data_IF_709296608905
#
_entry.id   IF_709296608905
#
_cell.length_a   1.000
_cell.length_b   1.000
_cell.length_c   1.000
_cell.angle_alpha   90.00
_cell.angle_beta   90.00
_cell.angle_gamma   90.00
#
_symmetry.space_group_name_H-M   'P 1'
#
loop_
_entity.id
_entity.type
_entity.pdbx_description
1 polymer ?
#
# COMPACT_ATOMS: atom_id res chain seq x y z
N UNK A 1 -81.78 14.31 -42.75
CA UNK A 1 -80.32 14.60 -41.90
C UNK A 1 -80.06 13.84 -40.63
N UNK A 2 -79.75 13.21 -40.09
CA UNK A 2 -79.98 12.10 -38.75
C UNK A 2 -79.07 12.93 -38.07
N UNK A 3 -79.80 13.15 -36.57
CA UNK A 3 -78.84 13.76 -35.63
C UNK A 3 -78.51 12.12 -34.75
N UNK A 4 -77.28 11.58 -34.77
CA UNK A 4 -76.59 10.77 -34.16
C UNK A 4 -76.98 11.06 -32.43
N UNK A 5 -77.76 10.82 -31.46
CA UNK A 5 -77.77 10.81 -30.48
C UNK A 5 -76.66 10.30 -29.20
N UNK A 6 -76.28 11.31 -28.53
CA UNK A 6 -75.10 11.24 -27.61
C UNK A 6 -75.67 10.00 -26.84
N UNK A 7 -74.81 9.09 -26.86
CA UNK A 7 -75.01 7.87 -25.71
C UNK A 7 -74.29 8.17 -24.22
N UNK A 8 -75.53 9.01 -23.22
CA UNK A 8 -75.11 9.26 -22.02
C UNK A 8 -74.50 7.96 -21.69
N UNK A 9 -73.06 7.92 -21.27
CA UNK A 9 -72.77 7.25 -20.41
C UNK A 9 -73.44 6.75 -19.31
N UNK A 10 -74.29 5.44 -18.90
CA UNK A 10 -74.99 5.45 -17.75
C UNK A 10 -74.27 4.81 -16.78
N UNK A 11 -73.64 5.21 -16.04
CA UNK A 11 -72.61 4.92 -14.61
C UNK A 11 -73.54 3.82 -14.14
N UNK A 12 -74.94 3.89 -13.54
CA UNK A 12 -75.62 2.76 -13.09
C UNK A 12 -75.90 1.42 -13.79
N UNK A 13 -75.56 1.15 -14.94
CA UNK A 13 -75.53 0.19 -15.50
C UNK A 13 -74.77 -0.91 -14.36
N UNK A 14 -75.05 -2.01 -14.53
CA UNK A 14 -74.41 -3.01 -13.67
C UNK A 14 -72.67 -3.60 -14.45
N UNK A 15 -73.36 -3.69 -16.39
CA UNK A 15 -72.00 -4.23 -16.68
C UNK A 15 -70.72 -2.66 -16.55
N UNK A 16 -71.59 -1.46 -16.49
CA UNK A 16 -70.31 -0.49 -16.02
C UNK A 16 -69.83 -0.70 -14.45
N UNK A 17 -70.25 -0.87 -14.11
CA UNK A 17 -70.57 -1.06 -12.04
C UNK A 17 -69.41 -2.27 -12.33
N UNK A 18 -69.09 -3.41 -12.91
CA UNK A 18 -68.65 -4.95 -13.35
C UNK A 18 -67.18 -4.63 -13.55
N UNK A 19 -67.66 -3.53 -14.48
CA UNK A 19 -66.07 -3.27 -15.47
C UNK A 19 -65.09 -2.51 -14.45
N UNK A 20 -65.92 -1.23 -14.01
CA UNK A 20 -65.35 -0.54 -13.26
C UNK A 20 -64.44 -1.36 -12.43
N UNK A 21 -65.26 -2.31 -11.41
CA UNK A 21 -64.85 -3.22 -10.21
C UNK A 21 -63.32 -4.47 -10.96
N UNK A 22 -63.51 -5.08 -12.10
CA UNK A 22 -62.21 -5.50 -12.88
C UNK A 22 -61.24 -4.83 -13.09
N UNK A 23 -61.51 -3.72 -13.90
CA UNK A 23 -60.23 -2.29 -13.85
C UNK A 23 -59.45 -2.30 -12.42
N UNK A 24 -59.81 -1.30 -11.17
CA UNK A 24 -59.44 -1.63 -10.43
C UNK A 24 -58.91 -2.60 -9.75
N UNK A 25 -59.50 -3.60 -9.96
CA UNK A 25 -59.10 -5.20 -9.31
C UNK A 25 -57.31 -5.36 -10.04
N UNK A 26 -57.38 -5.02 -11.01
CA UNK A 26 -55.98 -5.25 -12.51
C UNK A 26 -55.47 -3.97 -11.87
N UNK A 27 -56.05 -3.10 -11.56
CA UNK A 27 -54.53 -1.53 -11.24
C UNK A 27 -54.11 -2.46 -10.21
N UNK A 28 -54.83 -2.87 -9.00
CA UNK A 28 -54.18 -2.99 -7.33
C UNK A 28 -53.30 -4.40 -7.85
N UNK A 29 -53.63 -5.24 -8.70
CA UNK A 29 -52.46 -6.29 -8.83
C UNK A 29 -51.35 -6.26 -9.61
N UNK A 30 -51.75 -5.58 -10.59
CA UNK A 30 -50.36 -4.77 -11.03
C UNK A 30 -49.45 -3.79 -10.72
N UNK A 31 -50.28 -2.58 -9.48
CA UNK A 31 -49.31 -2.04 -9.16
C UNK A 31 -48.66 -2.70 -7.68
N UNK A 32 -48.98 -3.74 -7.13
CA UNK A 32 -48.83 -4.96 -6.24
C UNK A 32 -47.19 -5.80 -7.23
N UNK A 33 -47.21 -5.70 -8.09
CA UNK A 33 -46.77 -6.45 -8.73
C UNK A 33 -45.59 -5.54 -9.11
N UNK A 34 -45.57 -4.48 -9.79
CA UNK A 34 -44.41 -3.53 -10.14
C UNK A 34 -43.91 -2.91 -9.01
N UNK A 35 -44.50 -3.11 -7.24
CA UNK A 35 -43.82 -2.62 -6.53
C UNK A 35 -43.33 -3.72 -5.92
N UNK A 36 -43.40 -5.10 -6.01
CA UNK A 36 -42.59 -6.23 -5.84
C UNK A 36 -41.26 -6.25 -6.84
N UNK A 37 -41.65 -6.10 -7.93
CA UNK A 37 -40.47 -6.35 -8.87
C UNK A 37 -39.63 -5.16 -8.86
N UNK A 38 -39.71 -3.45 -8.69
CA UNK A 38 -38.96 -2.54 -8.12
C UNK A 38 -38.30 -2.80 -6.85
N UNK A 39 -38.81 -3.59 -5.43
CA UNK A 39 -38.04 -3.83 -4.82
C UNK A 39 -37.34 -4.90 -4.65
N UNK A 40 -37.43 -5.86 -5.25
CA UNK A 40 -36.59 -6.91 -5.78
C UNK A 40 -35.08 -6.83 -6.81
N UNK A 41 -35.95 -5.65 -7.68
CA UNK A 41 -34.57 -4.90 -8.77
C UNK A 41 -33.82 -3.53 -7.22
N UNK A 42 -33.67 -3.63 -6.79
CA UNK A 42 -33.27 -2.56 -6.00
C UNK A 42 -32.54 -3.38 -5.12
N UNK A 43 -32.82 -4.58 -4.54
CA UNK A 43 -32.03 -5.47 -3.58
C UNK A 43 -30.87 -6.28 -4.43
N UNK A 44 -31.43 -6.20 -5.96
CA UNK A 44 -30.13 -7.40 -6.41
C UNK A 44 -29.13 -6.41 -6.88
N UNK A 45 -29.59 -4.77 -7.13
CA UNK A 45 -29.07 -3.66 -7.78
C UNK A 45 -27.69 -3.27 -6.20
N UNK A 46 -28.55 -3.57 -5.07
CA UNK A 46 -27.50 -3.59 -4.03
C UNK A 46 -26.59 -4.65 -3.58
N UNK A 47 -26.87 -5.86 -3.48
CA UNK A 47 -26.09 -7.16 -3.61
C UNK A 47 -24.91 -6.91 -4.87
N UNK A 48 -25.20 -6.38 -6.17
CA UNK A 48 -23.85 -6.56 -7.26
C UNK A 48 -23.42 -5.11 -6.91
N UNK A 49 -23.86 -4.36 -6.30
CA UNK A 49 -23.23 -3.13 -6.18
C UNK A 49 -21.96 -3.01 -5.16
N UNK A 50 -22.34 -3.62 -4.02
CA UNK A 50 -21.62 -4.62 -2.81
C UNK A 50 -20.54 -5.68 -3.47
N UNK A 51 -20.94 -6.58 -4.31
CA UNK A 51 -19.91 -7.36 -4.75
C UNK A 51 -18.65 -6.59 -5.67
N UNK A 52 -19.22 -5.88 -6.26
CA UNK A 52 -18.62 -5.16 -7.83
C UNK A 52 -17.43 -4.13 -6.67
N UNK A 53 -17.86 -3.36 -5.59
CA UNK A 53 -17.23 -2.99 -4.46
C UNK A 53 -15.56 -3.84 -4.03
N UNK A 54 -16.49 -4.97 -3.42
CA UNK A 54 -15.28 -5.84 -2.91
C UNK A 54 -14.44 -6.65 -3.78
N UNK A 55 -14.63 -6.42 -4.79
CA UNK A 55 -13.67 -7.38 -6.28
C UNK A 55 -13.24 -5.98 -6.21
N UNK A 56 -13.20 -4.59 -6.51
CA UNK A 56 -12.54 -3.81 -6.55
C UNK A 56 -11.72 -3.56 -5.34
N UNK A 57 -11.98 -3.18 -4.06
CA UNK A 57 -11.06 -3.31 -3.10
C UNK A 57 -9.97 -4.73 -2.75
N UNK A 58 -10.53 -5.73 -2.99
CA UNK A 58 -9.57 -7.11 -2.96
C UNK A 58 -8.63 -6.81 -4.38
N UNK A 59 -9.06 -6.66 -5.47
CA UNK A 59 -7.69 -6.35 -6.34
C UNK A 59 -7.03 -5.11 -6.46
N UNK A 60 -7.20 -4.09 -5.73
CA UNK A 60 -6.00 -2.84 -4.70
C UNK A 60 -6.03 -3.28 -3.80
N UNK A 61 -6.10 -4.33 -2.85
CA UNK A 61 -5.45 -4.65 -1.55
C UNK A 61 -4.19 -5.60 -2.67
N UNK A 62 -4.68 -6.78 -3.99
CA UNK A 62 -3.73 -7.50 -4.21
C UNK A 62 -2.47 -6.48 -4.78
N UNK A 63 -2.87 -5.77 -5.34
CA UNK A 63 -2.13 -5.13 -6.18
C UNK A 63 -0.79 -4.25 -5.10
N UNK A 64 -1.17 -4.09 -3.62
CA UNK A 64 -0.51 -2.84 -2.90
C UNK A 64 0.25 -3.90 -2.37
N UNK A 65 -0.20 -5.01 -1.84
CA UNK A 65 0.42 -6.34 -1.22
C UNK A 65 1.48 -6.82 -2.20
N UNK A 66 1.16 -6.81 -3.52
CA UNK A 66 2.16 -7.52 -4.42
C UNK A 66 3.60 -5.78 -4.13
N UNK A 67 3.36 -5.03 -4.47
CA UNK A 67 4.11 -3.83 -5.01
C UNK A 67 5.11 -3.64 -3.39
N UNK A 68 4.19 -3.89 -2.03
CA UNK A 68 4.93 -3.70 -1.18
C UNK A 68 5.85 -4.75 -0.82
N UNK A 69 5.21 -6.27 -1.03
CA UNK A 69 6.18 -7.24 -1.41
C UNK A 69 7.63 -7.47 -2.19
N UNK A 70 7.36 -6.51 -3.36
CA UNK A 70 8.45 -6.25 -4.04
C UNK A 70 9.64 -5.67 -3.48
N UNK A 71 9.13 -4.85 -2.66
CA UNK A 71 9.87 -3.98 -2.03
C UNK A 71 10.94 -4.75 -0.71
N UNK A 72 10.19 -5.52 0.01
CA UNK A 72 10.31 -6.16 1.32
C UNK A 72 11.37 -7.65 0.50
N UNK A 73 11.17 -8.00 -0.48
CA UNK A 73 12.43 -9.30 -1.45
C UNK A 73 13.37 -7.98 -1.81
N UNK A 74 13.70 -6.97 -2.16
CA UNK A 74 14.43 -5.76 -2.34
C UNK A 74 15.33 -6.32 -1.39
N UNK A 75 14.91 -6.08 -0.08
CA UNK A 75 15.66 -5.71 1.03
C UNK A 75 16.17 -7.59 1.59
N UNK A 76 15.49 -8.20 1.25
CA UNK A 76 15.65 -9.68 1.30
C UNK A 76 16.95 -9.57 0.54
N UNK A 77 16.82 -9.91 -0.94
CA UNK A 77 17.91 -9.71 -1.64
C UNK A 77 19.41 -9.06 -1.00
N UNK A 78 19.13 -7.80 -0.48
CA UNK A 78 20.09 -7.03 -0.40
C UNK A 78 20.76 -7.96 1.00
N UNK A 79 19.72 -8.46 2.02
CA UNK A 79 20.23 -9.42 3.09
C UNK A 79 21.04 -11.08 2.93
N UNK A 80 21.05 -11.06 1.26
CA UNK A 80 21.50 -12.87 1.44
C UNK A 80 22.67 -11.92 0.73
N UNK A 81 22.89 -11.06 0.10
CA UNK A 81 24.32 -10.91 -0.84
C UNK A 81 25.35 -9.92 0.31
N UNK A 82 24.54 -8.96 0.72
CA UNK A 82 25.46 -9.05 2.13
C UNK A 82 26.03 -10.10 3.09
N UNK A 83 25.23 -11.08 3.34
CA UNK A 83 25.77 -12.37 4.12
C UNK A 83 26.38 -13.56 3.24
N UNK A 84 26.55 -13.21 1.76
CA UNK A 84 27.17 -14.08 0.81
C UNK A 84 28.81 -12.82 0.80
N UNK A 85 28.92 -11.90 0.87
CA UNK A 85 30.14 -11.24 1.34
C UNK A 85 30.88 -11.38 2.50
N UNK A 86 30.20 -11.48 3.66
CA UNK A 86 30.52 -12.06 5.23
C UNK A 86 31.04 -13.79 4.90
N UNK A 87 30.58 -14.73 3.95
CA UNK A 87 31.75 -15.70 3.90
C UNK A 87 33.02 -15.67 3.27
N UNK A 88 33.28 -14.47 2.94
CA UNK A 88 34.55 -13.77 2.45
C UNK A 88 35.82 -13.58 3.74
N UNK A 89 37.03 -13.89 3.43
CA UNK A 89 37.80 -13.38 4.32
C UNK A 89 37.51 -12.03 4.20
N UNK A 90 37.86 -11.17 5.58
CA UNK A 90 37.55 -9.84 6.44
C UNK A 90 38.25 -8.32 5.14
N UNK A 91 39.41 -9.14 4.75
CA UNK A 91 40.67 -8.63 4.36
C UNK A 91 39.88 -8.52 2.56
N UNK A 92 39.28 -9.39 1.75
CA UNK A 92 38.48 -9.68 0.47
C UNK A 92 37.18 -8.65 0.28
N UNK A 93 36.86 -7.87 1.59
CA UNK A 93 35.67 -7.95 1.66
C UNK A 93 35.15 -5.85 1.30
N UNK A 94 35.11 -5.78 0.53
CA UNK A 94 35.37 -3.82 -0.37
C UNK A 94 33.71 -3.39 0.04
N UNK A 95 33.46 -2.13 0.68
CA UNK A 95 32.28 -1.54 0.95
C UNK A 95 31.89 -0.69 -0.42
N UNK A 96 33.28 -0.82 -1.25
CA UNK A 96 31.95 -0.26 -2.50
C UNK A 96 31.48 -1.03 -3.55
N UNK A 97 32.05 -2.43 -3.21
CA UNK A 97 31.35 -3.76 -3.94
C UNK A 97 29.53 -3.02 -3.58
N UNK A 98 29.31 -3.32 -2.03
CA UNK A 98 28.07 -3.02 -1.47
C UNK A 98 27.13 -1.87 -1.92
N UNK A 99 27.77 -0.90 -2.12
CA UNK A 99 27.80 0.38 -2.25
C UNK A 99 27.17 0.38 -3.76
N UNK A 100 28.06 -0.18 -4.62
CA UNK A 100 27.81 -0.49 -6.12
C UNK A 100 26.61 -1.39 -6.43
N UNK A 101 26.31 -2.11 -5.43
CA UNK A 101 24.98 -3.41 -5.29
C UNK A 101 24.27 -2.76 -4.73
N UNK A 102 23.97 -1.89 -4.24
CA UNK A 102 22.92 -0.79 -3.75
C UNK A 102 22.44 0.17 -4.88
N UNK A 103 23.40 1.07 -5.28
CA UNK A 103 23.38 1.90 -6.31
C UNK A 103 21.98 0.96 -7.66
N UNK A 104 22.64 -0.22 -8.16
CA UNK A 104 22.11 -0.63 -9.23
C UNK A 104 21.47 -1.65 -9.01
N UNK A 105 20.70 -1.45 -7.54
CA UNK A 105 19.36 -2.34 -7.21
C UNK A 105 18.12 -1.30 -7.30
N UNK A 106 18.73 0.09 -6.44
CA UNK A 106 17.80 1.00 -6.59
C UNK A 106 17.43 1.39 -7.71
N UNK A 107 18.69 1.54 -8.53
CA UNK A 107 18.14 1.96 -9.97
C UNK A 107 17.48 1.45 -11.12
N UNK A 108 17.43 0.28 -10.82
CA UNK A 108 17.41 -0.62 -11.67
C UNK A 108 16.17 -1.28 -11.45
N UNK A 109 14.98 -0.91 -9.86
CA UNK A 109 13.94 -1.18 -9.25
C UNK A 109 12.86 -0.36 -10.36
N UNK A 110 12.24 -0.79 -10.48
CA UNK A 110 10.86 -0.46 -11.14
C UNK A 110 9.89 0.02 -10.35
N UNK A 111 9.53 -0.40 -8.93
CA UNK A 111 8.83 -0.41 -8.13
C UNK A 111 8.68 1.37 -7.54
N UNK A 112 7.62 2.28 -7.78
CA UNK A 112 7.85 3.63 -7.41
C UNK A 112 7.62 3.73 -5.66
N UNK A 113 7.11 2.87 -5.02
CA UNK A 113 6.69 2.48 -3.64
C UNK A 113 8.37 2.77 -3.23
N UNK A 114 9.28 2.47 -3.50
CA UNK A 114 11.19 1.92 -2.91
C UNK A 114 11.81 3.29 -3.66
N UNK A 115 11.98 4.07 -1.88
CA UNK A 115 12.32 5.21 -2.28
C UNK A 115 13.56 5.64 -1.46
N UNK A 116 14.40 4.12 -0.77
CA UNK A 116 15.32 3.89 -0.22
C UNK A 116 16.08 2.91 0.25
N UNK A 117 17.33 2.68 -0.37
CA UNK A 117 17.92 1.10 0.33
C UNK A 117 19.46 1.28 1.18
N UNK A 118 19.35 0.61 2.16
CA UNK A 118 20.85 0.63 2.84
C UNK A 118 21.09 -0.21 3.88
N UNK A 119 22.39 -0.46 3.96
CA UNK A 119 22.99 -1.21 5.05
C UNK A 119 23.87 -0.71 5.69
N UNK A 120 23.81 -0.94 7.19
CA UNK A 120 24.26 -0.53 8.69
C UNK A 120 25.11 -1.92 8.86
N UNK A 121 26.42 -1.43 9.34
CA UNK A 121 26.93 -3.23 10.22
C UNK A 121 27.48 -1.93 11.64
N UNK A 122 27.34 -3.28 12.76
CA UNK A 122 28.34 -2.80 14.48
C UNK A 122 29.91 -2.98 13.78
N UNK A 123 30.25 -2.54 14.62
CA UNK A 123 31.67 -2.02 14.93
C UNK A 123 32.82 -3.06 14.32
N UNK A 124 33.91 -2.78 13.20
CA UNK A 124 33.99 -3.59 12.41
C UNK A 124 33.96 -4.84 12.15
N UNK A 125 32.60 -5.11 12.21
CA UNK A 125 31.91 -6.78 11.61
C UNK A 125 31.33 -6.97 10.07
N UNK A 126 32.02 -5.56 9.61
CA UNK A 126 32.02 -5.69 7.93
C UNK A 126 33.10 -6.60 7.07
N UNK A 127 33.85 -5.38 7.56
CA UNK A 127 35.70 -5.70 6.93
C UNK A 127 36.78 -5.58 7.93
N UNK A 128 36.15 -5.08 9.20
CA UNK A 128 37.58 -5.11 10.10
C UNK A 128 38.31 -4.11 10.00
N UNK A 129 37.84 -2.75 9.50
CA UNK A 129 38.91 -1.60 8.80
C UNK A 129 37.78 -0.43 9.57
N UNK A 130 37.17 -0.05 10.67
CA UNK A 130 36.28 1.31 10.59
C UNK A 130 37.31 2.06 10.57
N UNK A 131 38.63 1.78 11.60
CA UNK A 131 39.80 3.13 12.07
C UNK A 131 40.09 3.13 10.90
N UNK A 132 40.22 2.79 9.21
CA UNK A 132 40.86 3.47 7.74
C UNK A 132 39.81 4.14 7.30
N UNK A 133 38.70 3.80 7.58
CA UNK A 133 37.36 4.85 6.98
C UNK A 133 36.70 5.87 7.78
N UNK A 134 37.43 6.39 8.91
CA UNK A 134 36.94 7.30 9.66
C UNK A 134 37.06 8.56 8.41
N UNK A 135 35.89 9.69 8.32
CA UNK A 135 35.79 10.67 7.53
C UNK A 135 34.07 11.32 8.38
N UNK A 136 34.30 12.64 7.42
CA UNK A 136 33.34 13.44 8.35
C UNK A 136 31.98 13.16 8.22
N UNK A 137 31.73 11.92 7.28
CA UNK A 137 30.61 11.44 6.94
C UNK A 137 29.94 10.24 8.05
N UNK A 138 31.15 9.82 8.31
CA UNK A 138 31.32 8.80 9.01
C UNK A 138 32.42 8.75 10.03
N UNK A 139 31.91 9.82 10.87
CA UNK A 139 33.40 9.70 12.52
C UNK A 139 33.77 8.77 13.15
N UNK A 140 32.80 7.85 12.88
CA UNK A 140 33.40 6.15 13.52
C UNK A 140 34.12 4.87 12.46
N UNK A 141 33.74 5.26 11.44
CA UNK A 141 33.95 4.84 10.29
C UNK A 141 33.83 3.69 10.00
N UNK A 142 32.41 3.40 10.46
CA UNK A 142 31.65 2.04 10.43
C UNK A 142 30.97 2.00 9.28
N UNK A 143 31.02 0.80 8.92
CA UNK A 143 30.14 1.04 7.51
C UNK A 143 28.19 0.54 7.63
N UNK A 144 28.47 2.13 7.07
CA UNK A 144 27.05 2.22 7.15
C UNK A 144 26.98 2.71 5.08
N UNK A 145 25.59 2.55 4.38
CA UNK A 145 25.14 3.13 3.43
C UNK A 145 24.39 3.08 2.83
N UNK A 146 23.41 4.40 2.44
CA UNK A 146 22.11 4.10 2.20
C UNK A 146 21.98 5.04 1.05
N UNK A 147 21.31 4.27 0.27
CA UNK A 147 21.39 5.01 -1.15
C UNK A 147 20.15 5.63 -1.34
N UNK A 148 19.77 6.64 -1.94
CA UNK A 148 17.98 7.09 -2.25
C UNK A 148 18.21 8.65 -2.84
N UNK A 149 16.88 8.85 -3.44
CA UNK A 149 17.37 10.28 -4.45
C UNK A 149 16.68 9.49 -5.66
N UNK A 150 16.57 10.63 -6.55
CA UNK A 150 16.29 10.56 -8.00
C UNK A 150 16.94 9.20 -8.72
N UNK A 151 15.98 8.00 -9.29
CA UNK A 151 16.75 7.01 -10.24
C UNK A 151 17.32 7.47 -11.45
N UNK A 152 18.37 6.94 -11.30
CA UNK A 152 19.95 7.22 -12.43
C UNK A 152 20.54 8.26 -11.99
N UNK A 153 20.30 9.47 -10.74
CA UNK A 153 21.04 10.55 -9.75
C UNK A 153 20.72 10.37 -8.60
N UNK A 154 21.51 9.06 -7.99
CA UNK A 154 21.31 8.31 -6.55
C UNK A 154 22.30 9.67 -5.62
N UNK A 155 22.26 9.67 -4.70
CA UNK A 155 23.45 9.91 -3.37
C UNK A 155 23.23 9.08 -2.25
N UNK A 156 24.39 8.89 -2.00
CA UNK A 156 24.51 7.63 -0.84
C UNK A 156 24.86 8.17 0.97
N UNK A 157 24.18 8.73 1.83
CA UNK A 157 24.24 8.79 2.79
C UNK A 157 24.94 7.31 3.77
N UNK A 158 25.48 7.93 4.68
CA UNK A 158 27.08 7.37 5.41
C UNK A 158 26.53 7.26 7.10
N UNK A 159 25.43 7.94 7.36
CA UNK A 159 24.83 8.61 9.12
C UNK A 159 24.99 6.70 9.75
N UNK A 160 25.61 6.79 10.86
CA UNK A 160 25.58 5.93 11.56
C UNK A 160 24.17 5.41 12.27
N UNK A 161 23.90 4.91 12.06
CA UNK A 161 22.20 4.00 13.03
C UNK A 161 22.37 3.00 13.94
N UNK A 162 23.61 2.38 13.85
CA UNK A 162 24.05 1.46 15.36
C UNK A 162 23.96 1.79 16.49
N UNK A 163 23.88 3.40 16.91
CA UNK A 163 23.27 4.05 17.88
C UNK A 163 22.07 4.30 18.35
N UNK A 164 21.06 3.84 17.41
CA UNK A 164 19.63 3.91 17.36
C UNK A 164 19.22 2.80 17.97
N UNK A 165 17.83 3.07 19.21
CA UNK A 165 17.44 1.98 20.19
C UNK A 165 16.67 0.75 18.84
N UNK A 166 16.14 0.92 18.07
CA UNK A 166 15.53 0.06 17.26
C UNK A 166 16.70 -1.03 16.25
N UNK A 167 18.01 -0.19 15.95
CA UNK A 167 18.96 -1.36 15.60
C UNK A 167 19.68 -2.09 16.40
N UNK A 168 19.52 -1.86 18.03
CA UNK A 168 20.38 -2.72 18.76
C UNK A 168 19.25 -4.07 19.40
N UNK A 169 17.65 -3.22 19.41
CA UNK A 169 16.54 -4.35 19.00
C UNK A 169 16.81 -5.26 18.31
N UNK A 170 16.74 -4.62 16.90
CA UNK A 170 16.94 -5.69 15.71
C UNK A 170 17.85 -6.85 15.75
N UNK A 171 18.95 -6.54 16.16
CA UNK A 171 19.93 -7.61 16.40
C UNK A 171 20.10 -8.13 17.85
N UNK A 172 18.76 -8.02 18.77
CA UNK A 172 19.41 -8.50 19.87
C UNK A 172 17.94 -9.97 19.43
N UNK A 173 17.02 -9.63 18.87
CA UNK A 173 15.52 -10.12 18.57
C UNK A 173 15.63 -11.03 17.29
N UNK A 174 16.85 -10.56 16.31
CA UNK A 174 16.80 -11.49 15.40
C UNK A 174 15.76 -11.68 14.59
N UNK A 175 15.23 -10.60 14.51
CA UNK A 175 13.75 -10.83 13.52
C UNK A 175 13.51 -9.55 12.76
N UNK A 176 13.17 -9.64 11.55
CA UNK A 176 12.59 -8.93 10.61
C UNK A 176 11.43 -7.78 11.29
N UNK A 177 11.60 -6.37 11.31
CA UNK A 177 10.88 -5.26 11.54
C UNK A 177 10.47 -4.09 10.79
N UNK A 178 9.12 -3.92 11.06
CA UNK A 178 8.53 -2.79 9.99
C UNK A 178 8.11 -2.02 11.18
N UNK A 179 8.89 -0.66 10.38
CA UNK A 179 8.40 0.49 11.21
C UNK A 179 6.79 1.10 11.25
N UNK A 180 6.47 1.83 12.10
CA UNK A 180 5.31 2.67 11.91
C UNK A 180 5.60 3.94 10.98
N UNK A 181 4.59 4.29 10.15
CA UNK A 181 4.77 5.86 9.52
C UNK A 181 5.44 6.72 10.41
N UNK A 182 6.91 7.32 9.61
CA UNK A 182 7.29 8.53 10.48
C UNK A 182 7.71 9.48 8.88
N UNK A 183 8.07 10.48 8.93
CA UNK A 183 8.80 11.56 8.29
C UNK A 183 10.55 11.12 8.31
N UNK A 184 10.78 11.01 7.24
CA UNK A 184 12.59 11.13 6.95
C UNK A 184 12.84 12.05 7.14
N UNK A 185 14.02 12.38 7.85
CA UNK A 185 14.64 13.99 8.19
C UNK A 185 15.56 14.55 7.15
N UNK A 186 15.81 13.13 5.90
CA UNK A 186 16.86 13.70 5.14
C UNK A 186 15.80 13.95 3.68
N UNK A 187 14.34 13.42 3.52
CA UNK A 187 14.05 13.60 2.17
C UNK A 187 12.34 14.54 2.87
N UNK A 188 12.42 14.68 3.73
CA UNK A 188 10.92 15.19 4.44
C UNK A 188 9.35 15.03 3.56
N UNK A 189 9.91 13.76 3.54
CA UNK A 189 9.17 12.51 2.83
C UNK A 189 8.43 11.64 4.27
N UNK A 190 6.92 11.04 4.10
CA UNK A 190 6.32 10.16 5.16
C UNK A 190 6.84 8.90 4.53
N UNK A 191 7.67 7.65 5.40
CA UNK A 191 7.83 6.74 4.69
C UNK A 191 7.86 6.07 5.89
N UNK A 192 7.34 4.33 5.68
CA UNK A 192 7.47 3.18 6.08
C UNK A 192 8.63 2.11 6.50
N UNK A 193 9.29 1.42 6.84
CA UNK A 193 10.86 0.76 6.28
C UNK A 193 10.26 -0.45 6.84
N UNK A 194 10.93 -1.38 6.00
CA UNK A 194 11.67 -2.64 6.63
C UNK A 194 12.99 -2.71 7.20
N UNK A 195 13.20 -3.81 8.36
CA UNK A 195 14.74 -3.49 8.76
C UNK A 195 14.72 -4.95 8.94
N UNK A 196 16.11 -5.33 8.28
CA UNK A 196 16.29 -7.01 8.11
C UNK A 196 17.51 -7.20 8.61
N UNK A 197 17.78 -7.97 9.65
CA UNK A 197 19.08 -8.15 10.85
C UNK A 197 19.97 -8.95 9.17
N UNK A 198 21.58 -8.92 9.37
CA UNK A 198 22.19 -9.40 8.70
C UNK A 198 22.87 -9.95 9.49
N UNK A 199 23.08 -11.72 9.37
CA UNK A 199 23.97 -12.40 9.56
C UNK A 199 24.77 -13.21 9.32
N UNK A 200 26.32 -13.46 10.54
CA UNK A 200 27.10 -13.96 10.29
C UNK A 200 27.27 -15.08 11.29
N UNK A 201 27.34 -16.70 10.36
CA UNK A 201 26.68 -17.64 11.01
C UNK A 201 25.67 -17.55 11.92
N UNK A 202 25.62 -17.38 13.34
CA UNK A 202 24.13 -17.55 13.73
C UNK A 202 24.19 -15.56 15.01
N UNK A 203 25.48 -15.24 14.70
CA UNK A 203 25.23 -13.77 15.08
C UNK A 203 24.55 -12.92 14.30
N UNK A 204 23.95 -11.69 14.88
CA UNK A 204 23.26 -10.26 13.80
C UNK A 204 24.50 -9.78 14.09
N UNK A 205 24.80 -9.15 12.65
CA UNK A 205 26.41 -8.72 12.75
C UNK A 205 25.72 -7.01 11.78
N UNK A 206 24.63 -6.82 11.73
CA UNK A 206 24.19 -5.27 10.81
C UNK A 206 22.97 -5.44 10.52
N UNK A 207 22.34 -4.87 9.80
CA UNK A 207 20.73 -4.46 9.19
C UNK A 207 20.84 -4.24 8.15
N UNK A 208 19.82 -4.40 7.07
CA UNK A 208 19.19 -3.92 6.11
C UNK A 208 18.22 -3.01 6.07
N UNK A 209 17.98 -2.03 5.44
CA UNK A 209 16.86 -1.18 5.77
C UNK A 209 16.32 -1.09 4.23
N UNK A 210 14.81 -1.02 4.05
CA UNK A 210 14.32 -0.29 3.06
C UNK A 210 13.17 0.33 2.89
N UNK A 211 12.93 1.33 2.20
CA UNK A 211 12.31 2.69 2.78
C UNK A 211 11.06 2.31 1.42
N UNK A 212 9.71 2.43 2.04
CA UNK A 212 8.77 2.65 1.47
C UNK A 212 7.88 3.89 1.31
N UNK A 213 7.54 4.25 0.35
CA UNK A 213 6.82 5.76 0.50
C UNK A 213 5.50 5.38 0.49
N UNK A 214 5.00 6.28 1.84
CA UNK A 214 4.11 6.52 2.16
C UNK A 214 2.82 7.43 0.75
N UNK A 215 3.53 8.00 0.22
CA UNK A 215 2.75 9.14 -0.29
C UNK A 215 1.99 8.27 -1.43
N UNK A 216 3.23 7.49 -2.00
CA UNK A 216 2.79 6.49 -3.32
C UNK A 216 1.42 5.45 -2.67
N UNK A 217 2.00 4.83 -1.76
CA UNK A 217 0.78 4.76 -1.10
C UNK A 217 -0.60 5.46 -1.30
N UNK A 218 -0.54 6.42 -0.87
CA UNK A 218 -1.67 7.21 -0.57
C UNK A 218 -2.07 7.65 -2.01
N UNK A 219 -1.31 7.70 -3.15
CA UNK A 219 -1.66 8.51 -4.15
C UNK A 219 -2.21 6.64 -5.02
N UNK A 220 -1.91 6.09 -4.78
CA UNK A 220 -3.14 5.22 -5.45
C UNK A 220 -4.46 4.85 -4.72
N UNK A 221 -4.45 5.13 -3.09
CA UNK A 221 -5.69 4.94 -2.84
C UNK A 221 -6.80 5.89 -3.45
N UNK A 222 -6.04 7.24 -3.69
CA UNK A 222 -6.80 8.49 -4.16
C UNK A 222 -7.02 8.39 -5.69
N UNK A 223 -6.18 7.37 -6.27
CA UNK A 223 -6.87 7.32 -7.83
C UNK A 223 -7.72 6.27 -7.62
N UNK A 224 -8.03 5.42 -6.78
CA UNK A 224 -9.04 4.19 -6.61
C UNK A 224 -10.43 4.90 -5.98
N UNK A 225 -10.09 6.07 -5.62
CA UNK A 225 -11.19 6.26 -4.51
C UNK A 225 -12.05 7.70 -5.84
N UNK A 226 -13.24 7.76 -4.97
CA UNK A 226 -13.54 8.68 -5.57
C UNK A 226 -14.95 9.98 -4.84
N UNK A 227 -13.83 10.42 -4.48
CA UNK A 227 -14.38 11.23 -3.53
C UNK A 227 -14.56 11.28 -1.95
N UNK A 228 -15.06 11.80 -1.25
CA UNK A 228 -15.37 11.79 0.18
C UNK A 228 -16.86 10.70 0.12
N UNK A 229 -17.33 10.11 -0.85
CA UNK A 229 -18.58 9.44 -1.19
C UNK A 229 -17.85 7.56 -1.05
N UNK A 230 -16.56 7.70 -1.49
CA UNK A 230 -16.37 6.58 -2.05
C UNK A 230 -14.79 6.52 -2.42
N UNK A 231 -14.39 5.95 -0.42
CA UNK A 231 -13.10 6.88 -0.24
C UNK A 231 -12.62 4.87 0.28
N UNK A 232 -10.95 5.12 0.07
CA UNK A 232 -10.29 3.36 0.34
C UNK A 232 -8.78 3.95 1.66
N UNK A 233 -9.14 3.30 2.67
CA UNK A 233 -7.97 3.19 3.86
C UNK A 233 -7.49 2.55 4.33
N UNK A 234 -5.98 2.64 4.24
CA UNK A 234 -5.28 2.10 4.60
C UNK A 234 -4.94 1.64 6.21
N UNK A 235 -4.96 0.25 7.14
CA UNK A 235 -4.64 0.76 8.43
C UNK A 235 -3.59 -0.81 8.39
N UNK A 236 -2.19 -0.53 9.62
CA UNK A 236 -1.90 -2.04 10.42
C UNK A 236 -3.12 -2.61 10.30
N UNK A 237 -2.28 -4.17 10.89
CA UNK A 237 -3.48 -5.05 11.63
C UNK A 237 -3.42 -4.90 12.74
N UNK A 238 -2.64 -3.86 13.56
CA UNK A 238 -3.41 -3.47 14.83
C UNK A 238 -3.70 -2.19 15.05
N UNK A 239 -4.32 -2.02 13.38
CA UNK A 239 -5.65 -0.17 13.50
C UNK A 239 -5.06 0.74 13.28
N UNK A 240 -3.14 0.60 12.90
CA UNK A 240 -3.08 1.97 12.71
C UNK A 240 -3.25 2.61 11.67
N UNK A 241 -3.53 3.84 10.99
CA UNK A 241 -3.59 4.39 9.76
C UNK A 241 -2.20 4.52 9.20
N UNK A 242 -2.39 4.41 7.80
CA UNK A 242 -1.37 4.76 7.34
C UNK A 242 -1.99 5.81 5.76
N UNK A 243 -2.56 5.57 5.50
CA UNK A 243 -3.03 6.22 4.00
C UNK A 243 -4.46 6.49 4.00
N UNK A 244 -4.87 7.33 3.03
CA UNK A 244 -6.24 7.65 3.16
C UNK A 244 -6.70 8.08 1.25
N UNK A 245 -7.81 7.41 0.75
CA UNK A 245 -7.94 8.05 -0.46
C UNK A 245 -8.49 9.58 -0.59
N UNK A 246 -8.79 10.26 0.03
CA UNK A 246 -9.20 11.66 0.04
C UNK A 246 -8.21 12.30 0.02
N UNK A 247 -7.80 13.56 -1.14
CA UNK A 247 -6.94 14.55 -1.27
C UNK A 247 -7.22 15.53 -0.35
N UNK A 248 -6.49 16.21 -0.46
CA UNK A 248 -6.25 17.66 0.85
C UNK A 248 -7.26 18.71 0.34
N UNK A 249 -7.75 18.53 -0.91
CA UNK A 249 -8.67 19.37 -1.70
C UNK A 249 -9.92 19.51 -1.55
N UNK A 250 -10.14 18.06 -0.56
CA UNK A 250 -11.47 17.55 -0.59
C UNK A 250 -12.35 17.79 1.09
N UNK A 251 -11.30 18.36 1.74
CA UNK A 251 -11.30 18.19 3.10
C UNK A 251 -11.99 19.73 3.99
#
# INVERSE_FOLDING_TARGET
MGVKGDKKFNLNSIGVKVGLLISLIMILVLGAKAAYEITDSYKDAEKDGEKYKLAEVKNLSTTLESEIADVYDTGLYTQIYAQALLKKPADERKRTDVIQFLTDVYNNNSNPMLVGIGVSFETNEFDGKDHENISAASPLGKFNAYVSGTKGSTSTDYTDLTGRKWFKTILQDKKVFMFEPYIDEESNEMVTSYALPIFNGSKAVGVVIVDLSVANLQGQLQQNSNGQEDFKTLFTDEGFFIANGISDEQV
#
